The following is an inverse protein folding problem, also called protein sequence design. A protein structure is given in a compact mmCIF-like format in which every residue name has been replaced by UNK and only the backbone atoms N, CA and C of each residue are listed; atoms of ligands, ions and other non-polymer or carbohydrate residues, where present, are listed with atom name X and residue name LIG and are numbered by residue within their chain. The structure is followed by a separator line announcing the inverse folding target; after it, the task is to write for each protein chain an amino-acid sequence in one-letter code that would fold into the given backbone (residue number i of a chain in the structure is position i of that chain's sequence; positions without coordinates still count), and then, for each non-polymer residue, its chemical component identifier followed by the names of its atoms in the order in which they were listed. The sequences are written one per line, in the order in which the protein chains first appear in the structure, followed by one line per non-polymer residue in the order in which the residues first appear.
data_IF_916876639517
#
_entry.id   IF_916876639517
#
_cell.length_a   1.000
_cell.length_b   1.000
_cell.length_c   1.000
_cell.angle_alpha   90.00
_cell.angle_beta   90.00
_cell.angle_gamma   90.00
#
_symmetry.space_group_name_H-M   'P 1'
#
loop_
_entity.id
_entity.type
_entity.pdbx_description
1 polymer ?
#
# COMPACT_ATOMS: atom_id res chain seq x y z
N UNK A 1 35.63 -29.43 71.28
CA UNK A 1 35.86 -28.41 70.10
C UNK A 1 35.03 -29.44 69.02
N UNK A 2 33.85 -28.80 68.56
CA UNK A 2 33.31 -29.01 67.20
C UNK A 2 32.91 -28.14 66.19
N UNK A 3 33.60 -27.60 65.63
CA UNK A 3 33.11 -26.08 64.54
C UNK A 3 32.06 -26.96 63.26
N UNK A 4 31.01 -26.19 63.18
CA UNK A 4 30.19 -26.61 62.32
C UNK A 4 30.44 -25.71 61.33
N UNK A 5 31.01 -26.34 59.86
CA UNK A 5 31.28 -25.77 58.65
C UNK A 5 30.09 -25.34 58.02
N UNK A 6 29.72 -24.35 58.35
CA UNK A 6 28.87 -23.37 57.07
C UNK A 6 29.77 -23.13 56.06
N UNK A 7 28.95 -22.64 54.91
CA UNK A 7 29.47 -22.50 53.71
C UNK A 7 28.94 -23.55 52.73
N UNK A 8 28.18 -24.32 51.97
CA UNK A 8 28.11 -24.95 50.42
C UNK A 8 26.61 -24.53 49.76
N UNK A 9 26.09 -24.64 50.50
CA UNK A 9 23.97 -24.40 50.18
C UNK A 9 23.79 -23.23 49.68
N UNK A 10 24.47 -22.19 50.20
CA UNK A 10 24.25 -20.58 50.00
C UNK A 10 24.16 -20.13 49.08
N UNK A 11 25.74 -20.40 48.24
CA UNK A 11 26.11 -20.22 47.15
C UNK A 11 25.48 -20.38 45.88
N UNK A 12 24.96 -22.02 45.82
CA UNK A 12 24.31 -22.50 44.98
C UNK A 12 22.82 -22.17 44.68
N UNK A 13 22.06 -21.63 46.22
CA UNK A 13 21.19 -21.43 46.32
C UNK A 13 20.78 -19.58 45.54
N UNK A 14 21.92 -18.81 46.02
CA UNK A 14 21.89 -17.73 45.87
C UNK A 14 22.23 -17.73 44.04
N UNK A 15 22.93 -18.32 43.41
CA UNK A 15 23.31 -19.03 42.04
C UNK A 15 21.77 -19.01 40.93
N UNK A 16 21.31 -20.13 41.65
CA UNK A 16 20.08 -20.90 41.31
C UNK A 16 19.11 -19.85 41.32
N UNK A 17 19.10 -18.81 42.23
CA UNK A 17 18.11 -17.61 42.76
C UNK A 17 18.13 -16.24 41.42
N UNK A 18 19.78 -16.65 41.35
CA UNK A 18 19.92 -15.17 40.20
C UNK A 18 19.84 -15.51 38.88
N UNK A 19 20.05 -16.97 38.28
CA UNK A 19 19.67 -17.67 36.88
C UNK A 19 18.27 -17.53 37.31
N UNK A 20 17.79 -17.64 37.91
CA UNK A 20 15.97 -17.34 37.60
C UNK A 20 15.45 -16.08 37.57
N UNK A 21 15.85 -15.23 38.21
CA UNK A 21 15.35 -13.81 37.63
C UNK A 21 16.10 -13.66 36.47
N UNK A 22 17.23 -13.77 36.67
CA UNK A 22 17.72 -13.37 34.93
C UNK A 22 16.95 -13.65 34.18
N UNK A 23 16.40 -15.23 33.72
CA UNK A 23 15.76 -16.10 32.78
C UNK A 23 14.27 -15.49 32.49
N UNK A 24 13.85 -14.71 33.79
CA UNK A 24 12.02 -14.46 34.31
C UNK A 24 12.59 -12.74 33.32
N UNK A 25 14.10 -12.16 33.34
CA UNK A 25 13.97 -11.07 32.67
C UNK A 25 14.19 -10.90 30.94
N UNK A 26 14.16 -11.95 30.93
CA UNK A 26 14.40 -12.12 29.21
C UNK A 26 12.96 -12.67 28.41
N UNK A 27 12.00 -12.81 28.87
CA UNK A 27 10.86 -13.25 28.86
C UNK A 27 9.89 -11.59 28.17
N UNK A 28 10.81 -10.67 28.40
CA UNK A 28 9.94 -9.41 27.58
C UNK A 28 11.21 -8.69 26.58
N UNK A 29 12.00 -9.21 26.02
CA UNK A 29 12.79 -8.35 24.96
C UNK A 29 12.51 -9.53 23.68
N UNK A 30 11.51 -9.71 23.68
CA UNK A 30 11.37 -10.93 22.05
C UNK A 30 9.98 -10.33 21.55
N UNK A 31 10.26 -9.14 20.75
CA UNK A 31 9.39 -8.60 19.87
C UNK A 31 8.20 -8.70 20.53
N UNK A 32 7.29 -7.17 20.29
CA UNK A 32 6.51 -6.97 19.11
C UNK A 32 6.83 -5.39 19.26
N UNK A 33 6.61 -4.66 17.60
CA UNK A 33 7.56 -3.36 18.01
C UNK A 33 6.47 -2.42 18.20
N UNK A 34 7.36 -1.49 18.59
CA UNK A 34 6.61 0.07 18.76
C UNK A 34 5.48 -0.40 17.67
N UNK A 35 4.33 -0.22 17.53
CA UNK A 35 3.05 0.46 17.09
C UNK A 35 3.99 2.14 16.85
N UNK A 36 4.57 2.28 15.74
CA UNK A 36 4.93 3.32 15.09
C UNK A 36 3.28 3.74 14.98
N UNK A 37 3.23 4.49 15.41
CA UNK A 37 1.56 5.43 14.99
C UNK A 37 1.88 5.57 13.42
N UNK A 38 0.81 4.83 12.52
CA UNK A 38 0.53 5.09 11.27
C UNK A 38 0.55 6.83 11.10
N UNK A 39 1.49 7.46 11.06
CA UNK A 39 1.41 8.59 10.95
C UNK A 39 1.15 8.49 9.17
N UNK A 40 -0.06 9.48 8.61
CA UNK A 40 -0.56 9.73 6.98
C UNK A 40 0.69 10.49 6.33
N UNK A 41 1.51 9.56 5.97
CA UNK A 41 2.92 9.70 5.38
C UNK A 41 2.81 10.88 4.82
N UNK A 42 3.36 12.24 5.30
CA UNK A 42 3.36 13.25 4.72
C UNK A 42 4.30 13.31 3.96
N UNK A 43 4.86 13.15 2.43
CA UNK A 43 6.02 13.24 1.81
C UNK A 43 6.62 14.61 1.93
N UNK A 44 7.93 14.78 2.10
CA UNK A 44 8.42 15.97 2.20
C UNK A 44 8.42 16.55 0.72
N UNK A 45 8.25 17.83 0.43
CA UNK A 45 8.21 18.31 -0.57
C UNK A 45 9.55 17.67 -1.85
N UNK A 46 10.45 17.47 -1.33
CA UNK A 46 11.45 16.82 -2.53
C UNK A 46 11.34 15.54 -2.70
N UNK A 47 9.89 14.58 -2.31
CA UNK A 47 9.42 13.44 -2.55
C UNK A 47 8.12 13.29 -3.07
N UNK A 48 7.76 14.63 -3.49
CA UNK A 48 6.65 14.81 -4.63
C UNK A 48 6.69 14.40 -5.88
N UNK A 49 5.76 13.43 -6.21
CA UNK A 49 5.58 12.76 -7.53
C UNK A 49 5.62 13.69 -8.44
N UNK A 50 6.91 14.58 -9.48
CA UNK A 50 7.33 14.64 -10.31
C UNK A 50 7.52 14.29 -11.08
N UNK A 51 6.49 14.82 -12.10
CA UNK A 51 6.52 14.08 -13.82
C UNK A 51 8.25 14.93 -14.82
N UNK A 52 9.06 13.76 -15.20
CA UNK A 52 10.21 14.22 -15.48
C UNK A 52 10.21 14.52 -16.76
N UNK A 53 9.42 15.18 -17.71
CA UNK A 53 9.01 15.20 -18.89
C UNK A 53 9.79 14.04 -20.12
N UNK A 54 9.94 12.95 -19.34
CA UNK A 54 9.99 11.60 -20.35
C UNK A 54 8.97 10.98 -20.86
N UNK A 55 9.23 10.79 -21.96
CA UNK A 55 8.37 10.01 -22.88
C UNK A 55 7.50 8.57 -22.71
N UNK A 56 5.93 9.29 -22.41
CA UNK A 56 4.89 7.91 -22.06
C UNK A 56 4.53 7.20 -23.33
N UNK A 57 4.39 5.83 -23.03
CA UNK A 57 3.98 5.06 -23.70
C UNK A 57 2.48 5.21 -23.86
N UNK A 58 2.02 5.31 -25.33
CA UNK A 58 1.22 5.80 -26.10
C UNK A 58 -0.13 4.64 -27.21
N UNK A 59 -1.04 4.78 -27.81
CA UNK A 59 -1.58 4.31 -28.21
C UNK A 59 -2.45 2.74 -27.73
N UNK A 60 -2.32 1.92 -28.35
CA UNK A 60 -2.92 0.45 -28.22
C UNK A 60 -1.61 -0.44 -27.78
N UNK A 61 -1.73 -0.79 -26.57
CA UNK A 61 -0.69 -1.18 -25.65
C UNK A 61 -1.11 -2.32 -25.36
N UNK A 62 -0.83 -3.63 -26.46
CA UNK A 62 -0.74 -5.03 -25.96
C UNK A 62 -0.70 -5.54 -24.32
N UNK A 63 -1.67 -6.06 -23.73
CA UNK A 63 -1.05 -6.04 -22.34
C UNK A 63 -1.16 -8.05 -22.51
N UNK A 64 -0.35 -8.45 -21.61
CA UNK A 64 -0.15 -10.12 -21.80
C UNK A 64 0.10 -10.56 -20.41
N UNK A 65 -0.53 -11.31 -19.51
CA UNK A 65 -0.73 -11.66 -17.75
C UNK A 65 0.48 -13.02 -18.39
N UNK A 66 1.63 -12.88 -17.29
CA UNK A 66 2.13 -14.20 -17.66
C UNK A 66 2.26 -14.60 -15.65
N UNK A 67 1.39 -16.20 -15.53
CA UNK A 67 1.11 -16.60 -13.90
C UNK A 67 2.36 -17.58 -13.60
N UNK A 68 3.22 -17.03 -12.33
CA UNK A 68 4.29 -17.77 -12.03
C UNK A 68 3.57 -18.18 -10.83
N UNK A 69 3.43 -19.77 -10.53
CA UNK A 69 3.10 -20.42 -9.34
C UNK A 69 1.52 -21.11 -9.76
N UNK A 70 1.18 -21.46 -8.49
CA UNK A 70 -0.40 -21.87 -8.60
C UNK A 70 -1.46 -21.17 -8.29
N UNK A 71 -2.12 -20.76 -9.18
CA UNK A 71 -3.49 -19.95 -9.53
C UNK A 71 -4.69 -20.68 -9.84
N UNK A 72 -5.91 -20.81 -8.71
CA UNK A 72 -6.97 -21.13 -8.91
C UNK A 72 -7.40 -20.74 -10.10
N UNK A 73 -8.30 -21.37 -10.79
CA UNK A 73 -9.23 -19.77 -11.81
C UNK A 73 -9.69 -19.07 -10.86
N UNK A 74 -10.69 -19.33 -10.10
CA UNK A 74 -11.35 -17.98 -9.07
C UNK A 74 -9.91 -16.97 -9.04
N UNK A 75 -8.87 -17.38 -8.61
CA UNK A 75 -7.92 -16.23 -8.09
C UNK A 75 -7.29 -15.56 -9.48
N UNK A 76 -7.20 -16.18 -10.74
CA UNK A 76 -6.94 -15.86 -12.02
C UNK A 76 -8.10 -14.47 -12.20
N UNK A 77 -9.46 -15.10 -11.96
CA UNK A 77 -10.83 -14.43 -13.07
C UNK A 77 -10.78 -13.14 -11.87
N UNK A 78 -10.33 -12.99 -10.58
CA UNK A 78 -10.25 -11.95 -10.18
C UNK A 78 -9.24 -10.81 -10.90
N UNK A 79 -8.22 -10.99 -11.05
CA UNK A 79 -7.12 -10.37 -11.70
C UNK A 79 -7.45 -10.11 -12.98
N UNK A 80 -7.81 -10.46 -13.92
CA UNK A 80 -8.66 -10.37 -14.89
C UNK A 80 -9.66 -9.83 -15.59
N UNK A 81 -10.33 -9.70 -14.14
CA UNK A 81 -11.89 -9.29 -14.49
C UNK A 81 -11.38 -7.64 -14.02
N UNK A 82 -10.42 -7.48 -13.20
CA UNK A 82 -9.80 -6.21 -12.80
C UNK A 82 -9.47 -5.60 -13.83
N UNK A 83 -8.55 -6.38 -15.22
CA UNK A 83 -8.07 -5.87 -16.11
C UNK A 83 -9.17 -4.94 -17.03
N UNK A 84 -9.84 -6.31 -17.34
CA UNK A 84 -11.00 -5.97 -17.77
C UNK A 84 -12.21 -4.48 -17.55
N UNK A 85 -11.84 -4.36 -16.35
CA UNK A 85 -12.50 -3.49 -15.53
C UNK A 85 -11.95 -1.94 -16.10
N UNK A 86 -10.91 -1.79 -16.54
CA UNK A 86 -10.11 -0.71 -16.84
C UNK A 86 -10.52 -0.07 -17.87
N UNK A 87 -11.41 -0.81 -18.40
CA UNK A 87 -11.80 -0.20 -19.89
C UNK A 87 -13.54 -0.43 -20.26
N UNK A 88 -13.70 -0.78 -19.38
CA UNK A 88 -15.71 -1.07 -19.00
C UNK A 88 -16.68 0.01 -19.52
N UNK A 89 -17.44 -0.33 -20.34
CA UNK A 89 -18.17 0.37 -21.07
C UNK A 89 -19.34 1.07 -20.46
N UNK A 90 -19.81 2.28 -20.32
CA UNK A 90 -20.99 2.43 -19.98
C UNK A 90 -22.52 2.26 -20.02
N UNK A 91 -23.18 2.02 -19.42
CA UNK A 91 -23.40 2.40 -18.18
C UNK A 91 -22.32 1.51 -16.81
N UNK A 92 -21.11 1.56 -16.48
CA UNK A 92 -21.17 0.94 -15.42
C UNK A 92 -21.30 1.35 -13.90
N UNK A 93 -21.82 0.73 -12.49
CA UNK A 93 -22.57 1.06 -11.52
C UNK A 93 -21.13 2.10 -11.12
N UNK A 94 -21.23 3.41 -11.07
CA UNK A 94 -20.55 4.20 -9.99
C UNK A 94 -20.78 4.09 -8.28
N UNK A 95 -19.15 4.32 -8.05
CA UNK A 95 -18.05 4.62 -8.60
C UNK A 95 -17.62 3.25 -9.18
N UNK A 96 -16.66 3.49 -10.25
CA UNK A 96 -15.93 2.28 -10.87
C UNK A 96 -14.44 2.35 -11.25
N UNK A 97 -13.84 0.96 -12.21
CA UNK A 97 -13.04 0.58 -11.69
C UNK A 97 -12.34 1.84 -12.91
N UNK A 98 -12.95 1.87 -13.71
CA UNK A 98 -12.62 2.54 -15.44
C UNK A 98 -12.90 4.24 -14.85
N UNK A 99 -13.65 4.71 -14.23
CA UNK A 99 -13.59 5.82 -13.35
C UNK A 99 -12.15 6.39 -12.81
N UNK A 100 -11.97 5.42 -11.83
CA UNK A 100 -10.65 5.59 -11.21
C UNK A 100 -9.00 5.73 -12.26
N UNK A 101 -9.21 4.68 -13.08
CA UNK A 101 -8.44 4.45 -14.48
C UNK A 101 -8.39 5.75 -14.87
N UNK A 102 -9.22 6.33 -15.01
CA UNK A 102 -9.39 7.62 -15.75
C UNK A 102 -9.11 8.86 -14.95
N UNK A 103 -8.97 8.59 -13.67
CA UNK A 103 -8.39 10.14 -12.99
C UNK A 103 -6.52 9.89 -13.10
N UNK A 104 -6.11 8.85 -13.07
CA UNK A 104 -4.83 8.37 -13.85
C UNK A 104 -4.16 9.15 -15.08
N UNK A 105 -5.25 9.02 -16.29
CA UNK A 105 -5.14 9.75 -17.22
C UNK A 105 -5.38 10.98 -17.39
N UNK A 106 -5.62 11.53 -16.51
CA UNK A 106 -6.25 13.20 -16.26
C UNK A 106 -4.85 13.40 -15.60
N UNK A 107 -4.84 13.03 -13.98
CA UNK A 107 -3.74 13.84 -13.37
C UNK A 107 -2.40 13.48 -14.37
N UNK A 108 -1.84 12.56 -14.78
CA UNK A 108 -0.49 12.05 -15.28
C UNK A 108 -0.38 11.81 -16.33
N UNK A 109 -1.19 12.07 -17.49
CA UNK A 109 -0.95 11.52 -18.67
C UNK A 109 -1.88 12.63 -19.54
N UNK A 110 -1.94 13.48 -19.03
CA UNK A 110 -2.66 14.64 -19.65
C UNK A 110 -1.37 16.10 -20.17
N UNK A 111 -0.69 15.71 -18.86
CA UNK A 111 0.84 16.20 -19.06
C UNK A 111 2.00 15.77 -20.13
N UNK A 112 1.60 14.89 -19.89
CA UNK A 112 2.94 13.95 -20.78
C UNK A 112 2.27 14.19 -22.35
N UNK A 113 1.27 14.75 -22.69
CA UNK A 113 1.13 15.27 -24.70
C UNK A 113 1.73 16.51 -24.39
N UNK A 114 1.75 17.05 -23.69
CA UNK A 114 2.59 18.44 -23.93
C UNK A 114 4.21 18.57 -23.82
N UNK A 115 4.59 17.68 -23.44
CA UNK A 115 6.04 17.28 -23.60
C UNK A 115 6.37 16.74 -24.65
N UNK A 116 5.74 15.92 -25.66
CA UNK A 116 6.01 15.07 -26.41
C UNK A 116 6.06 15.63 -27.74
N UNK A 117 5.83 16.99 -28.08
CA UNK A 117 6.26 17.84 -29.43
C UNK A 117 8.11 18.02 -29.34
N UNK A 118 8.92 17.54 -27.82
CA UNK A 118 9.89 18.65 -28.07
C UNK A 118 11.36 17.16 -27.41
N UNK A 119 10.57 15.72 -27.37
CA UNK A 119 11.66 15.45 -26.45
C UNK A 119 12.76 14.69 -27.13
N UNK A 120 14.13 15.41 -27.09
CA UNK A 120 15.18 14.46 -27.32
C UNK A 120 15.42 13.43 -26.45
N UNK A 121 15.67 11.98 -26.89
CA UNK A 121 15.95 10.94 -26.18
C UNK A 121 15.78 10.88 -24.44
N UNK A 122 14.80 9.97 -23.74
CA UNK A 122 14.98 10.69 -22.65
C UNK A 122 15.38 9.69 -21.81
N UNK A 123 16.25 10.04 -20.93
CA UNK A 123 16.96 9.17 -19.91
C UNK A 123 15.73 8.98 -18.49
N UNK A 124 15.96 7.77 -18.46
CA UNK A 124 14.84 7.05 -16.59
C UNK A 124 15.67 8.50 -16.49
N UNK A 125 14.32 9.35 -15.26
CA UNK A 125 14.10 9.66 -14.19
C UNK A 125 15.37 9.33 -13.10
N UNK A 126 15.84 9.93 -12.14
CA UNK A 126 16.82 9.47 -11.38
C UNK A 126 15.98 8.42 -10.44
N UNK A 127 16.90 7.72 -10.01
CA UNK A 127 16.46 6.18 -9.78
C UNK A 127 16.02 6.69 -8.12
N UNK A 128 16.00 7.58 -7.83
CA UNK A 128 15.38 8.14 -6.15
C UNK A 128 13.83 8.96 -6.40
N UNK A 129 13.05 8.80 -7.40
CA UNK A 129 11.60 9.33 -7.91
C UNK A 129 10.93 8.41 -7.00
N UNK A 130 10.95 8.98 -5.66
CA UNK A 130 10.45 8.31 -4.63
C UNK A 130 9.25 8.15 -4.40
N UNK A 131 8.20 8.34 -5.14
CA UNK A 131 6.83 7.55 -4.78
C UNK A 131 6.02 7.69 -5.91
N UNK A 132 5.39 6.33 -6.37
CA UNK A 132 4.22 6.28 -7.29
C UNK A 132 2.94 7.05 -6.97
N UNK A 133 2.09 6.94 -8.04
CA UNK A 133 1.11 7.87 -7.39
C UNK A 133 0.37 7.30 -6.29
N UNK A 134 -0.23 5.77 -6.46
CA UNK A 134 -0.87 5.51 -5.66
C UNK A 134 -0.48 5.22 -4.14
N UNK A 135 1.34 5.34 -4.22
CA UNK A 135 2.16 4.73 -3.09
C UNK A 135 2.28 6.41 -2.18
N UNK A 136 2.25 7.28 -2.66
CA UNK A 136 1.82 8.60 -1.99
C UNK A 136 0.68 8.93 -1.04
N UNK A 137 -0.07 8.11 -1.20
CA UNK A 137 -1.28 8.14 -0.60
C UNK A 137 -1.67 6.43 0.02
N UNK A 138 -0.45 5.97 1.13
CA UNK A 138 -0.71 5.20 1.89
C UNK A 138 -1.56 5.02 2.65
N UNK A 139 -2.56 3.99 3.01
CA UNK A 139 -3.59 3.88 3.86
C UNK A 139 -5.11 4.99 2.97
N UNK A 140 -5.25 5.62 2.70
CA UNK A 140 -6.37 6.62 1.90
C UNK A 140 -6.85 6.04 0.86
N UNK A 141 -8.22 5.44 1.18
CA UNK A 141 -9.26 4.77 -0.09
C UNK A 141 -10.39 5.32 -0.15
N UNK A 142 -10.62 6.36 0.96
CA UNK A 142 -12.51 7.15 0.80
C UNK A 142 -11.74 8.30 1.85
N UNK A 143 -13.47 9.36 1.37
CA UNK A 143 -12.63 10.30 2.14
C UNK A 143 -12.81 10.35 3.57
N UNK A 144 -12.28 11.33 4.09
CA UNK A 144 -11.79 11.04 5.96
C UNK A 144 -11.08 10.05 6.44
N UNK A 145 -9.97 9.45 5.30
CA UNK A 145 -9.01 8.62 6.14
C UNK A 145 -8.30 9.19 6.51
N UNK A 146 -7.66 8.31 7.84
CA UNK A 146 -6.50 8.80 8.50
C UNK A 146 -6.29 7.57 9.17
N UNK A 147 -4.56 7.73 9.69
CA UNK A 147 -4.24 6.24 10.15
C UNK A 147 -5.21 5.29 11.31
N UNK A 148 -5.00 4.60 10.92
CA UNK A 148 -6.20 3.20 11.37
C UNK A 148 -7.56 3.59 10.37
N UNK A 149 -8.20 4.31 9.78
CA UNK A 149 -9.38 4.03 9.51
C UNK A 149 -9.07 4.40 8.09
N UNK A 150 -9.60 3.60 7.11
CA UNK A 150 -9.60 3.74 5.36
C UNK A 150 -9.93 4.72 4.93
N UNK A 151 -10.85 5.71 5.34
CA UNK A 151 -11.72 6.90 4.56
C UNK A 151 -13.57 6.14 5.03
N UNK A 152 -14.20 6.50 4.16
CA UNK A 152 -15.59 6.57 4.08
C UNK A 152 -15.67 5.45 3.10
N UNK A 153 -16.24 4.20 3.12
CA UNK A 153 -16.44 3.31 2.01
C UNK A 153 -17.67 2.52 1.97
N UNK A 154 -17.88 1.76 0.93
CA UNK A 154 -19.31 1.06 0.45
C UNK A 154 -18.90 -0.13 1.37
N UNK A 155 -19.96 -0.71 1.66
CA UNK A 155 -19.71 -2.08 2.39
C UNK A 155 -20.89 -2.93 1.93
N UNK A 156 -20.01 -4.22 1.16
CA UNK A 156 -21.36 -5.33 0.57
C UNK A 156 -21.63 -6.31 1.38
N UNK A 157 -23.06 -5.99 1.21
CA UNK A 157 -23.77 -6.38 1.90
C UNK A 157 -23.79 -7.73 2.53
N UNK A 158 -23.84 -8.55 1.40
CA UNK A 158 -23.48 -10.16 1.44
C UNK A 158 -22.07 -10.78 2.04
N UNK A 159 -21.13 -9.87 2.00
CA UNK A 159 -19.92 -10.32 2.31
C UNK A 159 -18.99 -10.03 3.53
N UNK A 160 -19.73 -8.17 3.84
CA UNK A 160 -19.85 -7.11 5.00
C UNK A 160 -18.33 -6.56 4.62
N UNK A 161 -17.60 -6.89 3.68
CA UNK A 161 -16.13 -6.41 2.90
C UNK A 161 -16.81 -4.81 2.36
N UNK A 162 -15.53 -3.72 2.52
CA UNK A 162 -15.60 -2.37 2.09
C UNK A 162 -14.82 -2.54 0.86
N UNK A 163 -15.48 -1.87 0.18
CA UNK A 163 -15.17 -1.51 -1.22
C UNK A 163 -15.43 0.08 -1.61
N UNK A 164 -14.45 0.67 -3.13
CA UNK A 164 -14.88 1.82 -3.30
C UNK A 164 -15.05 2.07 -5.02
N UNK A 165 -14.96 0.54 -5.22
CA UNK A 165 -15.18 0.66 -6.78
C UNK A 165 -15.74 -0.72 -7.48
N UNK A 166 -16.60 -0.39 -7.97
CA UNK A 166 -17.64 -1.31 -9.33
C UNK A 166 -16.31 -1.92 -10.31
N UNK A 167 -16.13 -3.42 -10.62
CA UNK A 167 -15.63 -3.73 -11.88
C UNK A 167 -16.75 -4.93 -12.83
N UNK A 168 -15.90 -4.83 -13.95
CA UNK A 168 -16.78 -6.13 -14.71
C UNK A 168 -17.16 -7.13 -13.69
N UNK A 169 -18.08 -8.07 -14.08
CA UNK A 169 -18.67 -9.52 -13.56
C UNK A 169 -18.88 -9.24 -12.33
N UNK A 170 -19.87 -8.05 -11.70
CA UNK A 170 -20.05 -7.75 -10.02
C UNK A 170 -19.04 -7.69 -9.10
N UNK A 171 -17.56 -7.34 -9.82
CA UNK A 171 -16.45 -7.69 -8.70
C UNK A 171 -16.93 -6.19 -8.42
N UNK A 172 -15.77 -6.06 -7.10
CA UNK A 172 -15.68 -5.07 -6.03
C UNK A 172 -14.27 -5.40 -5.38
N UNK A 173 -13.75 -3.70 -5.66
CA UNK A 173 -12.69 -3.89 -5.52
C UNK A 173 -12.38 -2.22 -4.11
N UNK A 174 -11.39 -2.61 -3.85
CA UNK A 174 -10.71 -1.56 -3.18
C UNK A 174 -9.68 -1.03 -3.42
N UNK A 175 -10.04 0.13 -4.28
CA UNK A 175 -8.56 1.47 -5.10
C UNK A 175 -8.11 1.99 -4.26
N UNK A 176 -6.54 2.49 -4.04
CA UNK A 176 -5.97 3.34 -3.35
C UNK A 176 -6.21 4.66 -3.90
N UNK A 177 -6.54 5.90 -3.09
CA UNK A 177 -6.20 7.05 -3.52
C UNK A 177 -5.31 7.40 -4.79
N UNK A 178 -5.40 8.33 -5.68
CA UNK A 178 -4.13 8.90 -6.27
C UNK A 178 -3.76 9.76 -5.86
N UNK A 179 -2.37 10.39 -5.75
CA UNK A 179 -1.92 11.61 -5.84
C UNK A 179 -2.25 12.23 -6.32
N UNK A 180 -2.27 13.94 -6.72
CA UNK A 180 -2.36 15.30 -7.13
C UNK A 180 -1.27 15.63 -7.58
N UNK A 181 -0.38 15.75 -8.50
CA UNK A 181 0.98 16.76 -7.94
C UNK A 181 0.47 18.25 -8.16
N UNK A 182 -1.17 18.60 -8.84
CA UNK A 182 -1.31 19.90 -8.82
C UNK A 182 -1.79 20.23 -7.20
N UNK A 183 -2.25 19.70 -6.52
CA UNK A 183 -2.94 20.37 -5.51
C UNK A 183 -2.26 19.66 -4.23
N UNK A 184 -1.07 18.82 -4.55
CA UNK A 184 -0.62 18.25 -3.23
C UNK A 184 -1.17 17.41 -2.64
N UNK A 185 -2.45 16.96 -2.90
CA UNK A 185 -3.31 16.35 -2.14
C UNK A 185 -3.82 14.56 -2.68
N UNK A 186 -4.02 13.91 -1.76
CA UNK A 186 -4.39 12.30 -2.26
C UNK A 186 -5.96 12.35 -2.87
N UNK A 187 -6.57 12.07 -4.03
CA UNK A 187 -7.64 11.96 -4.62
C UNK A 187 -8.38 10.85 -4.46
N UNK A 188 -9.72 10.52 -4.12
CA UNK A 188 -10.30 9.68 -3.45
C UNK A 188 -11.27 9.13 -5.05
N UNK A 189 -11.88 8.10 -4.46
CA UNK A 189 -13.00 7.77 -5.71
C UNK A 189 -14.40 8.04 -5.10
N UNK A 190 -14.58 8.11 -3.73
CA UNK A 190 -15.91 8.27 -2.68
C UNK A 190 -15.29 9.12 -1.67
#
# INVERSE_FOLDING_TARGET
MAGFSYTSTSHVAVALVSVLLLSLAHGSLGAHGARRLMELYKPDPSELLTYHNGAVLQGAIPVTVLWYGRFTPAQKAVVSDFLLSLTAASPAPTPSVSQWWGTIAQLYLSKAKGASANAKRATQGPREAPLEAATACPGVYGSGAYPGYAGNLAVDATTGASYNANGANGRKYLLPALFDPDTSTCSTLV
#
